data_IF_222522298352
#
_entry.id   IF_222522298352
#
_cell.length_a   1.000
_cell.length_b   1.000
_cell.length_c   1.000
_cell.angle_alpha   90.00
_cell.angle_beta   90.00
_cell.angle_gamma   90.00
#
_symmetry.space_group_name_H-M   'P 1'
#
loop_
_entity.id
_entity.type
_entity.pdbx_description
1 polymer ?
#
# COMPACT_ATOMS: atom_id res chain seq x y z
N UNK A 1 -9.77 -14.43 15.97
CA UNK A 1 -10.47 -13.08 16.34
C UNK A 1 -10.45 -12.36 15.05
N UNK A 2 -12.03 -12.28 14.37
CA UNK A 2 -12.08 -11.98 13.09
C UNK A 2 -12.15 -10.55 13.46
N UNK A 3 -11.06 -9.48 12.73
CA UNK A 3 -11.48 -8.06 12.64
C UNK A 3 -12.51 -7.68 11.96
N UNK A 4 -13.49 -7.26 12.58
CA UNK A 4 -15.04 -6.93 11.79
C UNK A 4 -14.64 -5.20 12.33
N UNK A 5 -13.88 -4.28 11.13
CA UNK A 5 -13.94 -2.78 11.41
C UNK A 5 -15.67 -2.56 11.46
N UNK A 6 -16.36 -2.62 12.30
CA UNK A 6 -17.83 -1.96 12.43
C UNK A 6 -17.92 -0.70 12.21
N UNK A 7 -18.78 -0.69 11.42
CA UNK A 7 -18.98 1.67 10.94
C UNK A 7 -18.38 2.08 9.40
N UNK A 8 -17.76 0.99 8.62
CA UNK A 8 -17.22 1.71 7.49
C UNK A 8 -18.52 2.11 6.58
N UNK A 9 -18.71 2.80 6.47
CA UNK A 9 -19.86 2.88 5.20
C UNK A 9 -18.81 3.06 3.95
N UNK A 10 -19.08 2.16 2.82
CA UNK A 10 -18.35 2.81 1.40
C UNK A 10 -19.47 3.56 0.97
N UNK A 11 -18.44 4.54 0.30
CA UNK A 11 -18.92 5.81 -0.73
C UNK A 11 -19.85 4.39 -2.18
N UNK A 12 -21.04 5.50 -1.98
CA UNK A 12 -21.55 4.54 -3.38
C UNK A 12 -20.53 4.38 -4.33
N UNK A 13 -20.67 3.83 -5.59
CA UNK A 13 -20.11 3.06 -6.20
C UNK A 13 -19.74 3.84 -7.53
N UNK A 14 -18.41 4.78 -7.87
CA UNK A 14 -18.12 5.66 -8.62
C UNK A 14 -19.16 5.61 -9.90
N UNK A 15 -19.25 4.01 -10.31
CA UNK A 15 -20.07 4.48 -11.50
C UNK A 15 -21.59 4.92 -11.52
N UNK A 16 -21.90 5.95 -10.33
CA UNK A 16 -23.17 6.47 -10.33
C UNK A 16 -22.75 8.63 -9.91
N UNK A 17 -21.43 8.27 -10.41
CA UNK A 17 -20.77 10.12 -10.40
C UNK A 17 -20.90 10.05 -11.93
N UNK A 18 -21.45 10.92 -12.62
CA UNK A 18 -21.67 11.01 -13.96
C UNK A 18 -20.48 12.04 -14.33
N UNK A 19 -19.49 13.29 -13.73
CA UNK A 19 -18.38 13.73 -13.92
C UNK A 19 -17.17 13.60 -13.30
N UNK A 20 -16.62 13.78 -14.72
CA UNK A 20 -14.90 13.52 -14.67
C UNK A 20 -14.16 14.39 -12.96
N UNK A 21 -13.56 14.16 -12.24
CA UNK A 21 -12.95 14.44 -11.50
C UNK A 21 -12.02 15.95 -11.69
N UNK A 22 -12.35 16.72 -12.21
CA UNK A 22 -11.28 18.22 -12.47
C UNK A 22 -10.55 18.95 -11.12
N UNK A 23 -9.35 18.87 -11.37
CA UNK A 23 -8.42 19.47 -11.10
C UNK A 23 -8.31 20.73 -11.16
N UNK A 24 -8.51 21.32 -9.98
CA UNK A 24 -8.15 23.14 -10.65
C UNK A 24 -6.41 23.48 -10.53
N UNK A 25 -6.04 23.10 -10.20
CA UNK A 25 -4.26 23.04 -10.14
C UNK A 25 -4.00 22.72 -11.82
N UNK A 26 -4.13 21.96 -12.09
CA UNK A 26 -3.79 21.12 -13.58
C UNK A 26 -4.64 22.04 -14.66
N UNK A 27 -5.58 22.52 -14.60
CA UNK A 27 -6.82 22.94 -15.00
C UNK A 27 -7.14 21.92 -16.30
N UNK A 28 -7.00 20.66 -15.63
CA UNK A 28 -8.07 19.68 -16.29
C UNK A 28 -8.78 18.37 -15.47
N UNK A 29 -9.11 17.75 -16.12
CA UNK A 29 -9.86 16.36 -15.36
C UNK A 29 -8.34 15.40 -14.86
N UNK A 30 -8.57 14.37 -13.59
CA UNK A 30 -8.01 13.44 -13.24
C UNK A 30 -8.22 12.81 -14.45
N UNK A 31 -7.15 12.35 -14.78
CA UNK A 31 -6.61 11.00 -15.70
C UNK A 31 -5.80 9.29 -14.99
N UNK A 32 -5.76 8.64 -15.73
CA UNK A 32 -5.62 7.77 -15.47
C UNK A 32 -3.99 7.49 -14.48
N UNK A 33 -3.49 7.98 -15.90
CA UNK A 33 -2.02 8.47 -15.46
C UNK A 33 -1.54 9.47 -14.51
N UNK A 34 -2.48 10.43 -14.04
CA UNK A 34 -2.11 10.88 -12.47
C UNK A 34 -2.18 9.94 -11.59
N UNK A 35 -3.32 9.12 -11.33
CA UNK A 35 -3.53 8.13 -10.33
C UNK A 35 -2.22 7.00 -10.38
N UNK A 36 -1.91 6.77 -11.83
CA UNK A 36 -0.46 5.69 -12.00
C UNK A 36 0.59 6.29 -11.09
N UNK A 37 0.85 7.74 -11.29
CA UNK A 37 1.78 8.18 -11.06
C UNK A 37 1.57 8.28 -9.02
N UNK A 38 0.73 8.52 -8.88
CA UNK A 38 0.20 8.79 -7.25
C UNK A 38 0.34 7.88 -6.30
N UNK A 39 0.06 6.43 -7.46
CA UNK A 39 0.27 5.39 -6.53
C UNK A 39 1.64 4.39 -6.47
N UNK A 40 2.52 5.40 -7.67
CA UNK A 40 3.88 4.61 -7.65
C UNK A 40 4.46 5.26 -6.62
N UNK A 41 4.19 5.91 -5.12
CA UNK A 41 4.82 6.19 -4.18
C UNK A 41 6.02 5.58 -3.72
N UNK A 42 7.28 5.85 -3.88
CA UNK A 42 8.27 4.68 -3.88
C UNK A 42 8.94 4.91 -4.60
N UNK A 43 8.78 4.98 -6.12
CA UNK A 43 9.18 4.98 -6.98
C UNK A 43 10.42 6.10 -7.47
N UNK A 44 11.20 6.35 -7.27
CA UNK A 44 12.60 7.39 -7.55
C UNK A 44 12.68 7.77 -9.41
N UNK A 45 11.93 9.16 -9.53
CA UNK A 45 12.54 9.34 -10.93
C UNK A 45 13.72 9.60 -11.06
N UNK A 46 14.41 9.46 -12.32
CA UNK A 46 15.83 9.44 -12.64
C UNK A 46 16.30 10.74 -12.74
N UNK A 47 17.22 10.55 -11.92
CA UNK A 47 18.08 12.10 -11.77
C UNK A 47 17.60 12.90 -10.27
N UNK A 48 16.19 12.14 -9.51
CA UNK A 48 16.27 13.07 -8.21
C UNK A 48 16.62 12.01 -7.17
N UNK A 49 17.45 13.13 -6.20
CA UNK A 49 17.51 12.74 -4.58
C UNK A 49 16.25 12.00 -4.30
N UNK A 50 16.64 10.47 -3.34
CA UNK A 50 15.45 10.01 -2.50
C UNK A 50 14.91 11.27 -1.78
N UNK A 51 13.71 11.39 -1.50
CA UNK A 51 13.15 11.83 -0.27
C UNK A 51 12.94 11.07 0.79
N UNK A 52 13.51 11.53 1.86
CA UNK A 52 13.46 10.59 3.18
C UNK A 52 12.21 10.09 3.24
N UNK A 53 12.21 8.55 3.33
CA UNK A 53 11.37 8.14 3.93
C UNK A 53 11.49 7.01 4.70
N UNK A 54 11.25 7.21 6.08
CA UNK A 54 11.32 6.24 7.68
C UNK A 54 10.40 5.70 7.68
N UNK A 55 10.31 4.04 8.65
CA UNK A 55 9.00 3.05 8.34
C UNK A 55 9.56 2.60 9.52
N UNK A 56 8.61 2.43 10.86
CA UNK A 56 9.49 1.43 11.63
C UNK A 56 7.95 0.69 12.24
N UNK A 57 8.14 -0.74 12.25
CA UNK A 57 7.30 -1.79 12.46
C UNK A 57 7.58 -2.86 13.30
N UNK A 58 6.65 -3.68 13.84
CA UNK A 58 6.82 -4.57 14.70
C UNK A 58 5.75 -5.45 14.56
N UNK A 59 6.08 -7.09 14.67
CA UNK A 59 4.63 -7.78 15.19
C UNK A 59 5.37 -8.84 16.51
N UNK A 60 3.86 -8.89 17.30
CA UNK A 60 4.32 -10.10 18.29
C UNK A 60 3.19 -11.23 17.99
N UNK A 61 3.73 -12.12 17.94
CA UNK A 61 2.41 -13.74 18.16
C UNK A 61 2.87 -14.58 19.00
N UNK A 62 1.75 -15.28 19.34
CA UNK A 62 2.06 -16.93 19.81
C UNK A 62 2.36 -16.23 21.73
N UNK A 63 3.11 -17.21 22.00
CA UNK A 63 4.28 -16.74 23.69
C UNK A 63 4.40 -15.29 23.72
N UNK A 64 4.47 -14.30 22.57
CA UNK A 64 4.92 -13.29 23.09
C UNK A 64 4.00 -12.01 22.99
N UNK A 65 2.46 -12.75 22.90
CA UNK A 65 1.17 -11.36 22.78
C UNK A 65 0.28 -12.81 24.01
N UNK A 66 -0.43 -11.89 24.48
CA UNK A 66 -1.80 -12.16 25.35
C UNK A 66 -3.00 -13.02 24.25
N UNK A 67 -3.23 -14.60 24.89
CA UNK A 67 -3.95 -14.90 24.36
C UNK A 67 -3.36 -15.68 23.11
N UNK A 68 -2.01 -15.50 22.38
CA UNK A 68 -1.75 -15.89 20.85
C UNK A 68 -1.94 -14.93 20.11
N UNK A 69 -2.95 -14.08 19.58
CA UNK A 69 -2.97 -13.36 18.37
C UNK A 69 -2.00 -12.63 18.08
N UNK A 70 -2.02 -11.73 16.74
CA UNK A 70 -0.98 -11.27 16.42
C UNK A 70 -1.38 -9.97 16.60
N UNK A 71 -0.26 -8.82 17.87
CA UNK A 71 -0.20 -7.55 17.74
C UNK A 71 1.07 -7.10 17.05
N UNK A 72 0.40 -6.24 15.97
CA UNK A 72 1.34 -5.36 14.85
C UNK A 72 0.84 -4.34 14.83
N UNK A 73 2.52 -3.30 14.78
CA UNK A 73 1.90 -1.88 14.11
C UNK A 73 2.97 -1.33 13.92
N UNK A 74 2.68 0.03 13.48
CA UNK A 74 3.43 0.76 12.80
C UNK A 74 3.61 2.04 12.59
N UNK A 75 4.82 2.75 12.28
CA UNK A 75 4.79 4.61 12.39
C UNK A 75 4.92 4.23 10.45
N UNK A 76 4.51 5.68 10.15
CA UNK A 76 4.60 5.97 8.53
C UNK A 76 5.28 7.30 8.70
N UNK A 77 7.26 7.95 8.48
CA UNK A 77 7.25 8.42 8.19
C UNK A 77 7.25 9.32 6.84
N UNK A 78 7.11 10.41 6.93
CA UNK A 78 7.30 11.02 5.94
C UNK A 78 7.07 12.65 5.97
N UNK A 79 6.54 13.62 5.09
CA UNK A 79 6.38 14.76 5.04
C UNK A 79 5.75 15.54 6.73
N UNK A 80 6.34 16.35 7.05
CA UNK A 80 6.40 17.37 8.35
C UNK A 80 5.90 18.61 8.03
N UNK A 81 5.19 19.41 6.82
CA UNK A 81 4.59 20.34 6.88
C UNK A 81 3.21 20.27 6.77
N UNK A 82 2.29 20.49 7.91
CA UNK A 82 0.80 20.82 8.21
C UNK A 82 0.01 20.69 6.97
N UNK A 83 0.35 21.74 6.83
CA UNK A 83 -0.25 22.32 5.08
C UNK A 83 -0.44 21.22 3.95
N UNK A 84 0.69 20.24 3.97
CA UNK A 84 0.07 18.83 2.81
C UNK A 84 -1.09 17.66 3.62
N UNK A 85 -1.64 17.66 2.15
CA UNK A 85 -2.63 16.57 3.15
C UNK A 85 -2.46 15.40 3.64
N UNK A 86 -0.82 14.72 2.68
CA UNK A 86 -0.64 13.39 3.50
C UNK A 86 0.16 13.81 5.16
N UNK A 87 0.13 14.91 5.76
CA UNK A 87 0.51 15.50 7.03
C UNK A 87 -0.90 15.16 7.74
N UNK A 88 -1.92 16.35 6.93
CA UNK A 88 -3.20 16.56 7.50
C UNK A 88 -4.57 15.32 7.59
N UNK A 89 -4.70 14.65 6.44
CA UNK A 89 -5.22 13.79 6.15
C UNK A 89 -4.98 12.04 6.31
N UNK A 90 -5.77 11.41 7.22
CA UNK A 90 -4.96 9.86 7.07
C UNK A 90 -6.83 9.03 6.88
N UNK A 91 -6.41 8.30 6.02
CA UNK A 91 -7.74 7.70 5.68
C UNK A 91 -8.14 5.92 5.82
N UNK A 92 -8.84 5.41 6.24
CA UNK A 92 -8.88 4.19 6.01
C UNK A 92 -10.06 3.64 5.40
N UNK A 93 -9.52 3.12 4.75
CA UNK A 93 -10.45 2.25 3.26
C UNK A 93 -10.55 1.53 3.45
N UNK A 94 -11.90 0.91 2.91
CA UNK A 94 -12.49 -0.60 3.26
C UNK A 94 -12.53 -0.99 1.70
N UNK A 95 -12.25 -1.95 0.79
CA UNK A 95 -12.15 -2.38 -0.22
C UNK A 95 -12.45 -3.92 -0.41
N UNK A 96 -14.23 -3.52 -0.77
CA UNK A 96 -14.54 -5.09 -0.74
C UNK A 96 -13.85 -5.82 -2.13
N UNK A 97 -14.07 -7.12 -1.96
CA UNK A 97 -13.77 -8.04 -3.43
C UNK A 97 -14.69 -8.74 -3.20
N UNK A 98 -14.98 -8.92 -4.87
CA UNK A 98 -16.09 -9.89 -5.27
C UNK A 98 -15.48 -11.52 -5.17
N UNK A 99 -14.28 -11.56 -5.69
CA UNK A 99 -13.67 -12.83 -5.96
C UNK A 99 -12.11 -12.79 -5.18
N UNK A 100 -12.41 -12.21 -4.17
CA UNK A 100 -11.16 -12.36 -2.72
C UNK A 100 -11.75 -11.77 -1.43
N UNK A 101 -10.60 -12.10 -0.73
CA UNK A 101 -11.10 -11.37 0.58
C UNK A 101 -10.95 -9.75 0.52
N UNK A 102 -11.69 -9.57 1.09
CA UNK A 102 -12.26 -8.03 1.44
C UNK A 102 -10.94 -7.12 2.76
N UNK A 103 -10.35 -5.95 2.43
CA UNK A 103 -9.64 -5.80 3.14
C UNK A 103 -9.70 -4.46 3.44
N UNK A 104 -9.19 -3.72 4.27
CA UNK A 104 -8.64 -2.47 5.11
C UNK A 104 -7.35 -1.87 4.81
N UNK A 105 -6.94 -0.76 3.79
CA UNK A 105 -6.27 -0.60 3.88
C UNK A 105 -5.50 1.12 4.48
N UNK A 106 -4.77 1.36 5.40
CA UNK A 106 -4.56 2.94 5.88
C UNK A 106 -3.70 4.31 4.35
N UNK A 107 -3.75 4.82 4.12
CA UNK A 107 -3.09 6.06 2.98
C UNK A 107 -3.96 7.29 3.19
N UNK A 108 -3.64 7.77 2.48
CA UNK A 108 -3.69 9.44 1.80
C UNK A 108 -5.09 9.33 0.69
N UNK A 109 -5.55 10.56 0.86
CA UNK A 109 -6.37 10.84 -0.10
C UNK A 109 -5.72 10.27 -1.08
N UNK A 110 -6.79 9.53 -2.48
CA UNK A 110 -6.38 9.11 -4.02
C UNK A 110 -5.62 8.06 -4.58
N UNK A 111 -5.19 7.55 -3.02
CA UNK A 111 -4.36 6.41 -2.80
C UNK A 111 -5.50 5.50 -2.42
N UNK A 112 -5.28 4.00 -4.17
CA UNK A 112 -5.33 3.12 -4.13
C UNK A 112 -4.80 1.77 -4.03
N UNK A 113 -3.69 1.79 -4.28
CA UNK A 113 -2.08 1.16 -3.65
C UNK A 113 -2.41 1.12 -2.25
N UNK A 114 -1.99 -0.16 -1.53
CA UNK A 114 -1.65 -0.60 -0.18
C UNK A 114 0.01 -0.40 0.27
N UNK A 115 -0.18 0.28 1.41
CA UNK A 115 1.66 0.25 1.64
C UNK A 115 0.95 -0.51 3.29
N UNK A 116 0.15 -0.55 4.08
CA UNK A 116 -0.26 -1.38 5.15
C UNK A 116 -1.89 -1.52 5.21
N UNK A 117 -2.44 -3.22 5.51
CA UNK A 117 -3.63 -3.45 5.50
C UNK A 117 -3.89 -4.74 5.77
N UNK A 118 -5.05 -5.13 6.37
CA UNK A 118 -5.44 -6.03 7.12
C UNK A 118 -6.58 -6.79 6.35
N UNK A 119 -6.38 -7.89 6.24
CA UNK A 119 -7.84 -8.37 5.26
C UNK A 119 -8.87 -9.24 5.77
N UNK A 120 -9.71 -9.68 5.28
CA UNK A 120 -11.18 -10.39 6.23
C UNK A 120 -10.46 -11.37 7.00
N UNK A 121 -9.00 -12.43 6.51
CA UNK A 121 -8.60 -13.45 6.79
C UNK A 121 -7.81 -13.06 8.27
N UNK A 122 -7.49 -12.56 8.55
CA UNK A 122 -6.67 -11.47 9.22
C UNK A 122 -4.87 -11.76 9.20
N UNK A 123 -4.66 -11.64 7.78
CA UNK A 123 -3.20 -11.54 7.50
C UNK A 123 -3.15 -9.80 7.20
N UNK A 124 -2.24 -9.39 7.86
CA UNK A 124 -1.75 -8.45 8.07
C UNK A 124 -0.57 -8.57 7.51
N UNK A 125 -0.37 -7.22 6.52
CA UNK A 125 0.72 -7.17 5.31
C UNK A 125 0.81 -5.72 5.65
N UNK A 126 2.69 -5.20 5.61
CA UNK A 126 2.84 -3.93 5.68
C UNK A 126 4.77 -3.87 4.91
N UNK A 127 4.39 -2.70 4.01
CA UNK A 127 5.67 -2.46 4.11
C UNK A 127 6.76 -1.18 3.86
N UNK A 128 8.29 -1.79 4.68
CA UNK A 128 8.96 -0.70 4.71
C UNK A 128 10.09 -0.52 3.04
N UNK A 129 9.83 0.55 3.07
CA UNK A 129 11.07 1.32 2.06
C UNK A 129 12.23 0.56 2.46
N UNK A 130 13.03 0.10 1.43
CA UNK A 130 14.76 -0.66 1.51
C UNK A 130 15.68 0.23 1.03
N UNK A 131 16.91 0.32 2.26
CA UNK A 131 17.99 0.94 1.81
C UNK A 131 18.85 0.22 1.12
N UNK A 132 18.58 -0.59 0.23
CA UNK A 132 19.54 -1.06 -0.74
C UNK A 132 20.79 -0.36 -1.34
N UNK A 133 21.95 -0.61 -0.74
CA UNK A 133 22.97 0.61 -1.37
C UNK A 133 23.04 -0.59 -3.15
N UNK A 134 23.19 -1.49 -3.16
CA UNK A 134 23.08 -1.93 -4.54
C UNK A 134 21.80 -1.38 -5.20
N UNK A 135 21.60 -0.51 -6.11
CA UNK A 135 20.52 0.56 -6.62
C UNK A 135 20.90 -0.22 -8.02
N UNK A 136 20.55 -1.62 -8.16
CA UNK A 136 20.21 -2.11 -9.64
C UNK A 136 19.46 -0.87 -10.45
N UNK A 137 20.08 -1.51 -12.12
CA UNK A 137 19.36 -0.41 -12.81
C UNK A 137 17.84 -0.43 -12.80
N UNK A 138 17.16 0.72 -13.30
CA UNK A 138 15.78 0.80 -12.73
C UNK A 138 15.44 0.13 -13.86
N UNK A 139 14.70 -0.60 -13.12
CA UNK A 139 13.82 -2.02 -13.43
C UNK A 139 13.10 -1.42 -14.88
N UNK A 140 13.22 -1.57 -16.11
CA UNK A 140 12.33 -0.80 -17.08
C UNK A 140 10.84 -1.23 -17.33
N UNK A 141 10.73 -2.77 -16.63
CA UNK A 141 9.52 -3.44 -16.10
C UNK A 141 9.53 -3.61 -14.77
N UNK A 142 8.73 -3.20 -13.91
CA UNK A 142 8.36 -3.63 -12.34
C UNK A 142 7.07 -3.16 -12.16
N UNK A 143 6.42 -4.35 -11.01
CA UNK A 143 5.04 -3.93 -10.43
C UNK A 143 5.39 -2.68 -9.48
N UNK A 144 4.81 -1.96 -9.70
CA UNK A 144 4.32 -0.94 -8.30
C UNK A 144 4.46 -2.00 -6.78
N UNK A 145 4.92 -1.88 -5.74
CA UNK A 145 5.09 -2.59 -4.72
C UNK A 145 3.48 -2.09 -4.33
N UNK A 146 3.31 -1.43 -3.84
CA UNK A 146 1.69 -1.25 -3.73
C UNK A 146 0.43 -1.74 -3.94
N UNK A 147 0.63 -2.15 -5.17
CA UNK A 147 -0.26 -3.00 -6.62
C UNK A 147 0.01 -4.52 -5.76
N UNK A 148 1.22 -5.28 -5.41
CA UNK A 148 1.62 -6.82 -5.11
C UNK A 148 1.51 -6.30 -3.67
N UNK A 149 1.23 -5.68 -2.61
CA UNK A 149 0.43 -5.84 -1.32
C UNK A 149 -0.86 -5.76 -1.48
N UNK A 150 -1.61 -4.59 -2.54
CA UNK A 150 -2.84 -4.95 -2.55
C UNK A 150 -3.65 -6.51 -3.05
N UNK A 151 -2.58 -7.14 -4.29
CA UNK A 151 -2.62 -8.16 -4.39
C UNK A 151 -2.83 -9.51 -3.24
N UNK A 152 -1.72 -9.19 -2.56
CA UNK A 152 -1.44 -10.14 -1.12
C UNK A 152 -2.86 -10.18 -0.25
N UNK A 153 -3.04 -9.03 0.16
CA UNK A 153 -4.38 -8.62 0.84
C UNK A 153 -5.63 -9.25 0.28
N UNK A 154 -5.81 -9.07 -1.06
CA UNK A 154 -6.92 -9.96 -2.20
C UNK A 154 -6.79 -11.42 -1.97
N UNK A 155 -5.31 -11.80 -2.34
CA UNK A 155 -5.75 -13.27 -2.98
C UNK A 155 -4.66 -14.27 -1.91
N UNK A 156 -4.03 -14.06 -1.09
CA UNK A 156 -3.36 -14.61 -0.46
C UNK A 156 -3.90 -15.09 0.71
N UNK A 157 -4.01 -16.79 0.59
CA UNK A 157 -4.64 -16.97 2.47
C UNK A 157 -4.32 -17.42 3.64
N UNK A 158 -2.45 -17.46 2.96
CA UNK A 158 -1.78 -16.97 4.15
C UNK A 158 -0.24 -16.47 4.30
N UNK A 159 0.07 -16.44 5.16
CA UNK A 159 1.67 -15.21 4.91
C UNK A 159 2.45 -16.14 4.01
N UNK A 160 2.69 -17.69 4.02
CA UNK A 160 3.26 -18.39 2.96
C UNK A 160 2.72 -18.21 1.41
N UNK A 161 1.77 -18.14 1.16
CA UNK A 161 1.64 -17.96 -0.04
C UNK A 161 1.52 -16.42 -1.04
N UNK A 162 2.11 -15.29 0.21
CA UNK A 162 2.65 -14.03 -0.33
C UNK A 162 3.70 -13.70 -1.04
N UNK A 163 4.82 -14.83 -0.72
CA UNK A 163 5.35 -15.58 -1.59
C UNK A 163 5.27 -15.61 -2.88
N UNK A 164 4.42 -16.46 -3.23
CA UNK A 164 3.60 -16.53 -4.39
C UNK A 164 3.59 -15.39 -5.31
N UNK A 165 3.02 -14.58 -4.72
CA UNK A 165 2.32 -13.52 -4.93
C UNK A 165 3.38 -12.66 -5.54
N UNK A 166 4.23 -12.43 -4.46
CA UNK A 166 5.72 -11.69 -4.75
C UNK A 166 6.06 -12.52 -6.24
N UNK A 167 6.73 -13.45 -6.37
CA UNK A 167 7.21 -14.15 -7.54
C UNK A 167 6.30 -13.87 -8.76
N UNK A 168 4.85 -13.60 -8.97
CA UNK A 168 4.36 -13.51 -9.85
C UNK A 168 4.01 -12.27 -10.57
N UNK A 169 4.63 -11.11 -9.49
CA UNK A 169 4.44 -9.95 -9.72
C UNK A 169 5.95 -9.15 -9.78
N UNK A 170 6.99 -9.78 -9.55
CA UNK A 170 8.58 -9.77 -9.56
C UNK A 170 9.11 -9.07 -11.32
N UNK A 171 9.49 -8.08 -10.78
CA UNK A 171 10.09 -6.99 -11.37
C UNK A 171 11.64 -7.99 -12.53
N UNK A 172 11.98 -7.21 -13.74
CA UNK A 172 12.75 -7.61 -14.36
C UNK A 172 14.15 -8.10 -13.38
N UNK A 173 14.59 -7.52 -12.96
CA UNK A 173 15.41 -7.13 -11.48
C UNK A 173 15.76 -8.27 -10.64
N UNK A 174 14.32 -9.04 -10.23
CA UNK A 174 13.57 -9.99 -9.25
C UNK A 174 13.35 -8.64 -8.22
N UNK A 175 12.25 -9.88 -7.65
CA UNK A 175 11.93 -9.07 -6.04
C UNK A 175 10.58 -7.96 -6.62
N UNK A 176 9.88 -8.00 -5.70
CA UNK A 176 8.38 -6.38 -5.95
C UNK A 176 8.65 -4.80 -5.39
N UNK A 177 9.91 -4.63 -5.25
CA UNK A 177 10.43 -3.43 -4.70
C UNK A 177 11.77 -2.85 -5.67
N UNK A 178 11.74 -2.02 -6.73
CA UNK A 178 13.21 -1.78 -7.38
C UNK A 178 14.06 -1.33 -6.69
N UNK A 179 13.94 -0.67 -5.37
CA UNK A 179 14.63 -0.03 -4.60
C UNK A 179 14.90 -0.98 -3.27
N UNK A 180 14.61 -2.51 -3.68
CA UNK A 180 14.45 -3.02 -1.75
C UNK A 180 13.12 -2.57 -0.80
N UNK A 181 12.68 -3.30 -0.25
CA UNK A 181 11.38 -3.10 0.49
C UNK A 181 11.63 -4.46 1.22
N UNK A 182 11.22 -3.88 2.89
CA UNK A 182 10.96 -5.09 3.60
C UNK A 182 9.46 -5.58 3.94
N UNK A 183 9.02 -6.62 3.62
CA UNK A 183 7.53 -7.02 4.27
C UNK A 183 7.45 -7.66 4.83
N UNK A 184 6.55 -7.34 6.06
CA UNK A 184 5.87 -8.23 7.44
C UNK A 184 4.87 -8.06 7.38
#
# INVERSE_FOLDING_TARGET
VLAILEGMRASPSLASRPSPLHVPELQRDLRLADLLYLNDYGARPQGQPRAPRECTQFAFWGERSEGGGIIAGRNMDGENDIRKVTVSHFLAHAVVQPDGASFVHFMWPGFVAVASGVNQRGLWVMMNDGSSPEHGPQARRATPYGWTVRQMLARAETVNATVGVVAAHAGETGGTCPMGCNLL
#
